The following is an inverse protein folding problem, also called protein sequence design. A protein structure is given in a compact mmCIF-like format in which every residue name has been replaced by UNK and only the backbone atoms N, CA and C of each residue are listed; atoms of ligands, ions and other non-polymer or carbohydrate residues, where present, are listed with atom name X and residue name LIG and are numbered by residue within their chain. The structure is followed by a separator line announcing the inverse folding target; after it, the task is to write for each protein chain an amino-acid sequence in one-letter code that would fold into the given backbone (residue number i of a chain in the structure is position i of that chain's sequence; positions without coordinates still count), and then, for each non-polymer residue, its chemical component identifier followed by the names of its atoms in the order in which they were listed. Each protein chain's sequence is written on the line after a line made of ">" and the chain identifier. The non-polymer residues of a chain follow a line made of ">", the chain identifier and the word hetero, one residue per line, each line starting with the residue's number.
data_IF_512428994749
#
_entry.id   IF_512428994749
#
_cell.length_a   1.000
_cell.length_b   1.000
_cell.length_c   1.000
_cell.angle_alpha   90.00
_cell.angle_beta   90.00
_cell.angle_gamma   90.00
#
_symmetry.space_group_name_H-M   'P 1'
#
loop_
_entity.id
_entity.type
_entity.pdbx_description
1 polymer ?
#
# COMPACT_ATOMS: atom_id res chain seq x y z
N UNK A 1 -41.96 -1.41 32.66
CA UNK A 1 -42.96 -2.44 31.18
C UNK A 1 -42.67 -1.54 29.94
N UNK A 2 -42.39 -2.27 28.98
CA UNK A 2 -42.85 -2.40 27.30
C UNK A 2 -42.68 -0.76 26.68
N UNK A 3 -41.99 -0.50 26.23
CA UNK A 3 -41.98 0.60 25.30
C UNK A 3 -41.52 -0.09 24.10
N UNK A 4 -42.86 -0.63 23.43
CA UNK A 4 -42.50 -1.06 21.70
C UNK A 4 -41.90 -0.49 20.68
N UNK A 5 -41.15 -1.21 19.70
CA UNK A 5 -40.66 -0.65 18.16
C UNK A 5 -42.00 -0.64 17.29
N UNK A 6 -41.37 1.09 16.89
CA UNK A 6 -42.04 1.45 15.82
C UNK A 6 -41.62 0.69 15.05
N UNK A 7 -42.69 -0.32 14.14
CA UNK A 7 -42.18 -0.77 13.04
C UNK A 7 -42.64 0.16 11.76
N UNK A 8 -42.16 1.01 10.58
CA UNK A 8 -42.49 1.38 9.52
C UNK A 8 -43.08 0.68 8.39
N UNK A 9 -43.92 0.49 8.14
CA UNK A 9 -44.47 -0.36 7.36
C UNK A 9 -44.17 0.60 5.60
N UNK A 10 -43.43 0.24 4.88
CA UNK A 10 -43.26 0.22 3.28
C UNK A 10 -44.75 -0.12 2.62
N UNK A 11 -45.58 0.61 2.66
CA UNK A 11 -46.99 -0.23 1.40
C UNK A 11 -46.49 0.28 0.26
N UNK A 12 -46.67 -0.63 -0.96
CA UNK A 12 -45.82 -0.27 -2.22
C UNK A 12 -47.61 -0.47 -2.94
N UNK A 13 -47.98 0.87 -3.60
CA UNK A 13 -49.29 1.04 -4.03
C UNK A 13 -49.12 0.54 -5.42
N UNK A 14 -50.55 -0.73 -5.95
CA UNK A 14 -51.06 -1.33 -6.99
C UNK A 14 -50.05 -1.53 -8.03
N UNK A 15 -50.23 -3.08 -8.21
CA UNK A 15 -49.89 -3.95 -9.62
C UNK A 15 -49.57 -5.48 -10.09
N UNK A 16 -50.13 -6.26 -9.24
CA UNK A 16 -50.04 -7.74 -9.58
C UNK A 16 -49.21 -8.29 -9.54
N UNK A 17 -48.14 -9.14 -8.77
CA UNK A 17 -47.88 -10.23 -8.80
C UNK A 17 -47.07 -10.75 -7.54
N UNK A 18 -47.37 -11.57 -6.95
CA UNK A 18 -46.97 -12.01 -5.92
C UNK A 18 -45.10 -13.01 -5.93
N UNK A 19 -44.26 -11.67 -6.22
CA UNK A 19 -42.60 -12.37 -6.37
C UNK A 19 -41.79 -12.37 -5.20
N UNK A 20 -42.09 -11.32 -4.07
CA UNK A 20 -41.34 -11.24 -2.98
C UNK A 20 -40.85 -11.50 -1.45
N UNK A 21 -41.45 -12.90 -1.85
CA UNK A 21 -41.37 -13.73 -0.36
C UNK A 21 -40.40 -15.00 -0.51
N UNK A 22 -39.95 -15.01 -1.47
CA UNK A 22 -39.28 -16.21 -2.25
C UNK A 22 -37.64 -16.34 -1.58
N UNK A 23 -37.05 -14.83 -1.41
CA UNK A 23 -35.64 -15.22 -1.67
C UNK A 23 -34.91 -15.03 -0.16
N UNK A 24 -35.82 -15.57 1.37
CA UNK A 24 -35.23 -15.98 2.51
C UNK A 24 -34.92 -17.23 2.51
N UNK A 25 -34.60 -17.83 2.07
CA UNK A 25 -34.08 -19.74 1.97
C UNK A 25 -32.91 -19.55 1.84
N UNK A 26 -31.91 -19.56 3.01
CA UNK A 26 -30.49 -20.06 2.81
C UNK A 26 -29.63 -19.98 3.51
N UNK A 27 -29.71 -18.79 4.66
CA UNK A 27 -28.86 -18.45 5.83
C UNK A 27 -29.59 -17.66 6.59
N UNK A 28 -29.66 -18.88 7.81
CA UNK A 28 -30.43 -18.38 9.47
C UNK A 28 -30.44 -17.14 9.79
N UNK A 29 -29.19 -16.58 9.42
CA UNK A 29 -28.04 -15.40 10.27
C UNK A 29 -28.80 -14.12 9.54
N UNK A 30 -29.27 -14.02 8.68
CA UNK A 30 -29.98 -12.51 7.87
C UNK A 30 -31.01 -12.75 8.22
N UNK A 31 -32.28 -13.21 8.29
CA UNK A 31 -33.41 -13.60 9.34
C UNK A 31 -32.91 -12.93 10.16
N UNK A 32 -32.53 -13.01 11.19
CA UNK A 32 -32.03 -12.73 12.89
C UNK A 32 -32.12 -11.05 12.87
N UNK A 33 -31.18 -10.86 11.99
CA UNK A 33 -30.62 -9.51 11.69
C UNK A 33 -31.78 -8.48 11.00
N UNK A 34 -32.65 -8.60 10.25
CA UNK A 34 -33.58 -8.26 9.86
C UNK A 34 -33.39 -7.19 8.63
N UNK A 35 -32.41 -7.55 7.65
CA UNK A 35 -31.54 -7.45 7.06
C UNK A 35 -31.62 -8.08 5.54
N UNK A 36 -31.67 -7.44 4.29
CA UNK A 36 -31.76 -7.63 3.37
C UNK A 36 -30.33 -8.05 2.18
N UNK A 37 -30.04 -9.67 1.89
CA UNK A 37 -28.96 -9.80 1.26
C UNK A 37 -27.98 -8.68 -0.12
N UNK A 38 -27.37 -8.03 0.12
CA UNK A 38 -26.86 -6.83 -0.64
C UNK A 38 -26.69 -7.68 -1.95
N UNK A 39 -26.12 -8.80 -1.90
CA UNK A 39 -25.89 -9.38 -3.47
C UNK A 39 -27.09 -9.73 -3.81
N UNK A 40 -28.66 -10.37 -3.20
CA UNK A 40 -29.60 -10.53 -3.91
C UNK A 40 -30.08 -9.13 -4.60
N UNK A 41 -30.40 -7.97 -3.56
CA UNK A 41 -30.46 -6.68 -4.28
C UNK A 41 -29.56 -5.81 -5.21
N UNK A 42 -28.25 -6.41 -5.13
CA UNK A 42 -27.67 -5.82 -6.07
C UNK A 42 -28.50 -6.42 -7.77
N UNK A 43 -28.46 -7.51 -7.68
CA UNK A 43 -28.86 -8.64 -8.80
C UNK A 43 -29.96 -8.46 -9.38
N UNK A 44 -31.32 -7.90 -8.08
CA UNK A 44 -32.41 -7.69 -9.09
C UNK A 44 -32.60 -6.38 -9.51
N UNK A 45 -31.71 -5.39 -8.79
CA UNK A 45 -31.54 -3.92 -9.45
C UNK A 45 -30.73 -3.92 -10.97
N UNK A 46 -29.57 -4.52 -11.24
CA UNK A 46 -29.36 -5.09 -12.48
C UNK A 46 -30.29 -5.67 -13.56
N UNK A 47 -31.25 -6.79 -13.42
CA UNK A 47 -31.84 -7.17 -13.91
C UNK A 47 -33.32 -6.52 -14.06
N UNK A 48 -33.63 -5.97 -13.79
CA UNK A 48 -34.33 -4.44 -13.39
C UNK A 48 -34.51 -3.70 -14.53
N UNK A 49 -32.71 -3.27 -14.72
CA UNK A 49 -32.37 -2.37 -15.29
C UNK A 49 -32.54 -2.95 -16.93
N UNK A 50 -31.87 -4.40 -17.11
CA UNK A 50 -31.94 -4.86 -18.22
C UNK A 50 -33.97 -5.08 -18.69
N UNK A 51 -34.42 -5.00 -18.45
CA UNK A 51 -36.12 -5.33 -18.50
C UNK A 51 -36.78 -3.95 -18.54
N UNK A 52 -36.01 -2.98 -18.01
CA UNK A 52 -36.83 -1.70 -18.32
C UNK A 52 -36.23 -0.99 -19.65
N UNK A 53 -34.69 -1.46 -19.84
CA UNK A 53 -34.35 -1.33 -21.31
C UNK A 53 -35.21 -2.52 -22.61
N UNK A 54 -35.32 -3.44 -22.44
CA UNK A 54 -36.41 -4.19 -23.34
C UNK A 54 -37.30 -3.92 -23.45
N UNK A 55 -38.65 -3.19 -22.33
CA UNK A 55 -39.65 -2.55 -22.28
C UNK A 55 -40.03 -1.59 -23.03
N UNK A 56 -38.62 -0.40 -23.64
CA UNK A 56 -38.20 0.75 -23.92
C UNK A 56 -38.84 1.57 -23.07
N UNK A 57 -38.67 1.67 -21.67
CA UNK A 57 -38.51 2.52 -21.03
C UNK A 57 -37.62 3.04 -20.99
N UNK A 58 -37.24 4.31 -21.53
CA UNK A 58 -36.10 5.23 -22.09
C UNK A 58 -35.95 6.27 -21.16
N UNK A 59 -36.21 6.05 -19.64
CA UNK A 59 -35.97 7.31 -18.31
C UNK A 59 -35.14 6.58 -17.38
N UNK A 60 -34.26 7.14 -17.88
CA UNK A 60 -32.80 7.32 -16.48
C UNK A 60 -33.17 7.39 -15.11
N UNK A 61 -33.80 7.04 -14.60
CA UNK A 61 -34.31 7.10 -13.07
C UNK A 61 -33.29 8.46 -12.52
N UNK A 62 -33.81 9.74 -12.70
CA UNK A 62 -33.52 10.86 -11.51
C UNK A 62 -32.69 9.93 -10.69
N UNK A 63 -31.48 10.33 -10.07
CA UNK A 63 -31.00 9.67 -8.19
C UNK A 63 -32.02 10.64 -7.45
N UNK A 64 -32.74 10.01 -6.60
CA UNK A 64 -33.07 10.14 -5.33
C UNK A 64 -32.33 9.50 -4.69
N UNK A 65 -31.30 10.87 -4.03
CA UNK A 65 -30.72 10.32 -2.41
C UNK A 65 -31.52 9.56 -1.69
N UNK A 66 -31.11 7.73 -2.20
CA UNK A 66 -31.99 7.10 -0.93
C UNK A 66 -30.52 7.43 0.59
N UNK A 67 -31.40 8.08 1.17
CA UNK A 67 -30.67 8.47 2.69
C UNK A 67 -30.61 6.75 3.36
N UNK A 68 -28.95 6.36 3.48
CA UNK A 68 -28.84 4.90 4.00
C UNK A 68 -28.27 5.98 5.08
N UNK A 69 -29.60 5.56 6.42
CA UNK A 69 -29.65 6.05 7.79
C UNK A 69 -28.37 5.54 8.23
N UNK A 70 -27.49 6.72 8.54
CA UNK A 70 -26.35 6.44 9.33
C UNK A 70 -26.28 5.84 10.65
N UNK A 71 -25.49 4.50 10.54
CA UNK A 71 -24.65 3.46 11.31
C UNK A 71 -24.32 4.60 12.29
N UNK A 72 -24.86 4.78 13.74
CA UNK A 72 -24.37 5.55 14.50
C UNK A 72 -22.86 6.30 14.17
N UNK A 73 -22.49 7.20 13.76
CA UNK A 73 -21.36 7.46 13.95
C UNK A 73 -20.55 7.63 15.44
N UNK A 74 -19.55 6.97 15.66
CA UNK A 74 -19.03 6.73 17.11
C UNK A 74 -18.94 8.47 17.29
N UNK A 75 -19.03 9.05 17.96
CA UNK A 75 -19.04 10.19 19.07
C UNK A 75 -17.59 10.54 18.77
N UNK A 76 -17.12 11.63 19.01
CA UNK A 76 -15.79 12.07 19.25
C UNK A 76 -15.31 12.04 20.93
N UNK A 77 -15.71 11.10 21.54
CA UNK A 77 -15.30 11.02 22.34
C UNK A 77 -14.74 9.59 22.80
N UNK A 78 -14.94 8.36 21.90
CA UNK A 78 -14.52 6.64 21.89
C UNK A 78 -13.57 6.40 21.55
N UNK A 79 -12.64 7.29 20.82
CA UNK A 79 -10.90 6.68 20.41
C UNK A 79 -9.86 7.62 20.95
N UNK A 80 -9.65 8.18 22.09
CA UNK A 80 -8.57 7.98 22.73
C UNK A 80 -7.24 7.06 22.79
N UNK A 81 -6.92 6.74 22.02
CA UNK A 81 -5.95 6.04 21.54
C UNK A 81 -4.68 6.93 21.92
N UNK A 82 -4.46 6.94 23.22
CA UNK A 82 -3.36 7.48 23.63
C UNK A 82 -1.67 6.95 22.61
N UNK A 83 -1.29 7.56 21.57
CA UNK A 83 -0.20 7.30 20.99
C UNK A 83 0.94 7.36 21.91
N UNK A 84 1.45 6.50 21.72
CA UNK A 84 3.03 5.91 23.12
C UNK A 84 3.35 6.86 22.68
N UNK A 85 4.13 7.69 21.62
CA UNK A 85 5.04 8.12 20.81
C UNK A 85 4.56 10.03 20.31
N UNK A 86 4.82 11.19 20.49
CA UNK A 86 4.21 11.96 20.54
C UNK A 86 4.66 12.55 18.87
N UNK A 87 5.97 12.66 18.61
CA UNK A 87 6.76 13.40 17.29
C UNK A 87 6.82 12.36 16.55
N UNK A 88 6.26 12.56 15.04
CA UNK A 88 6.97 11.89 13.84
C UNK A 88 8.21 12.69 13.41
N UNK A 89 9.76 12.03 13.60
CA UNK A 89 10.88 12.36 13.08
C UNK A 89 11.26 12.21 11.80
N UNK A 90 11.42 13.10 10.66
CA UNK A 90 11.86 12.49 9.26
C UNK A 90 12.84 13.37 8.91
N UNK A 91 13.74 13.00 8.63
CA UNK A 91 14.91 13.66 7.80
C UNK A 91 15.89 13.17 6.74
N UNK A 92 16.77 13.52 5.52
CA UNK A 92 18.01 13.13 5.01
C UNK A 92 18.74 13.68 5.50
N UNK A 93 19.85 12.44 5.70
CA UNK A 93 21.31 12.29 5.83
C UNK A 93 21.93 12.48 4.43
N UNK A 94 23.39 13.43 4.58
CA UNK A 94 23.89 13.08 3.36
C UNK A 94 25.88 13.27 4.05
N UNK A 95 26.09 11.56 3.71
CA UNK A 95 28.10 11.95 4.76
C UNK A 95 28.54 10.88 3.42
N UNK A 96 29.89 10.35 3.52
CA UNK A 96 30.62 9.95 2.71
C UNK A 96 30.63 7.95 3.23
N UNK A 97 30.33 7.66 4.45
CA UNK A 97 30.17 6.30 5.37
C UNK A 97 29.26 6.37 6.38
N UNK A 98 27.50 6.13 5.85
CA UNK A 98 26.81 6.33 6.76
C UNK A 98 26.59 5.02 7.17
N UNK A 99 26.77 4.91 8.47
CA UNK A 99 26.63 3.55 8.93
C UNK A 99 25.09 3.52 9.76
N UNK A 100 24.30 2.69 8.42
CA UNK A 100 22.72 2.75 8.70
C UNK A 100 22.46 1.32 9.14
N UNK A 101 23.04 0.44 9.50
CA UNK A 101 22.74 -0.52 10.74
C UNK A 101 23.10 0.06 11.98
N UNK A 102 24.10 0.80 12.58
CA UNK A 102 24.32 1.63 13.62
C UNK A 102 22.84 2.60 13.97
N UNK A 103 22.72 3.34 13.00
CA UNK A 103 21.86 4.28 12.38
C UNK A 103 20.54 4.02 12.85
N UNK A 104 20.18 2.77 12.28
CA UNK A 104 18.36 2.18 12.36
C UNK A 104 18.52 1.15 13.86
N UNK A 105 20.22 0.59 14.18
CA UNK A 105 19.96 0.45 16.03
C UNK A 105 19.72 1.26 17.31
N UNK A 106 20.32 2.57 16.40
CA UNK A 106 20.09 3.63 17.35
C UNK A 106 18.75 4.42 17.03
N UNK A 107 18.12 4.20 16.01
CA UNK A 107 17.12 5.00 15.63
C UNK A 107 15.73 4.31 16.86
N UNK A 108 15.95 3.03 16.41
CA UNK A 108 14.94 1.38 17.07
C UNK A 108 14.60 1.38 18.58
N UNK A 109 15.93 1.99 19.04
CA UNK A 109 15.77 1.83 20.70
C UNK A 109 15.03 3.27 21.28
N UNK A 110 15.28 4.71 19.83
CA UNK A 110 14.54 6.09 20.40
C UNK A 110 13.11 6.24 19.90
N UNK A 111 12.32 4.95 19.22
CA UNK A 111 11.22 5.16 19.20
C UNK A 111 10.52 3.93 18.09
N UNK A 112 9.39 3.72 17.99
CA UNK A 112 8.68 3.38 17.00
C UNK A 112 8.91 3.64 15.82
N UNK A 113 8.61 2.69 14.93
CA UNK A 113 7.76 2.91 13.16
C UNK A 113 9.08 3.34 12.65
N UNK A 114 10.26 2.93 12.93
CA UNK A 114 11.99 3.24 12.33
C UNK A 114 11.84 3.08 11.06
N UNK A 115 12.45 3.83 10.32
CA UNK A 115 12.34 3.56 8.59
C UNK A 115 13.77 4.03 8.35
N UNK A 116 14.84 2.98 8.83
CA UNK A 116 16.21 4.15 7.75
C UNK A 116 15.94 3.06 6.53
N UNK A 117 16.56 4.52 5.45
CA UNK A 117 16.45 3.43 3.76
C UNK A 117 17.52 4.45 3.37
N UNK A 118 18.21 4.02 2.93
CA UNK A 118 19.18 4.91 1.60
C UNK A 118 20.56 3.79 1.27
N UNK A 119 21.46 4.50 1.06
CA UNK A 119 23.14 4.25 0.76
C UNK A 119 23.92 4.51 1.74
N UNK A 120 25.12 4.38 1.83
CA UNK A 120 26.09 4.84 2.78
C UNK A 120 26.81 6.29 2.50
N UNK A 121 26.19 6.85 1.67
CA UNK A 121 26.71 8.51 1.15
C UNK A 121 24.83 9.33 1.30
N UNK A 122 23.72 8.57 1.24
CA UNK A 122 22.65 9.68 1.82
C UNK A 122 21.58 8.48 2.63
N UNK A 123 20.93 8.51 3.24
CA UNK A 123 19.98 8.22 4.26
C UNK A 123 18.84 8.88 4.43
N UNK A 124 17.71 8.23 4.48
CA UNK A 124 16.25 8.88 5.14
C UNK A 124 16.02 8.26 6.28
N UNK A 125 15.94 8.91 6.96
CA UNK A 125 14.97 8.36 8.40
C UNK A 125 14.09 8.79 8.70
N UNK A 126 12.65 8.32 8.80
CA UNK A 126 11.92 8.56 9.74
C UNK A 126 11.29 7.82 11.00
N UNK A 127 10.83 8.12 12.16
CA UNK A 127 10.89 7.62 13.42
C UNK A 127 9.80 8.27 14.15
N UNK A 128 9.03 7.30 14.79
CA UNK A 128 8.28 8.18 15.83
C UNK A 128 8.59 8.15 17.41
N UNK A 129 9.12 9.32 17.83
CA UNK A 129 9.72 9.45 19.56
C UNK A 129 9.03 10.21 20.27
N UNK A 130 9.55 10.26 21.27
CA UNK A 130 9.04 11.45 22.37
C UNK A 130 10.60 12.64 22.22
N UNK A 131 11.70 11.91 21.85
CA UNK A 131 12.67 12.64 22.06
C UNK A 131 13.24 12.94 20.16
N UNK A 132 13.04 13.87 19.70
CA UNK A 132 13.18 14.28 18.14
C UNK A 132 14.59 14.29 18.13
N UNK A 133 15.41 15.53 19.03
CA UNK A 133 16.30 15.77 19.48
C UNK A 133 17.77 14.70 19.76
N UNK A 134 16.93 13.74 20.48
CA UNK A 134 18.27 12.38 20.25
C UNK A 134 18.54 11.92 19.23
N UNK A 135 17.40 11.56 18.01
CA UNK A 135 17.28 11.20 17.18
C UNK A 135 18.30 11.33 16.40
N UNK A 136 17.98 13.34 15.69
CA UNK A 136 19.14 13.99 15.23
C UNK A 136 20.55 13.88 15.78
N UNK A 137 20.65 13.89 17.23
CA UNK A 137 21.84 14.07 17.51
C UNK A 137 22.56 12.78 17.26
N UNK A 138 21.64 11.80 17.34
CA UNK A 138 22.65 10.38 16.70
C UNK A 138 23.05 9.95 15.32
N UNK A 139 22.27 10.91 14.10
CA UNK A 139 22.43 11.23 12.65
C UNK A 139 23.47 11.83 12.64
N UNK A 140 23.51 13.21 13.55
CA UNK A 140 24.57 14.16 13.08
C UNK A 140 26.08 13.37 13.31
N UNK A 141 26.19 11.90 13.73
CA UNK A 141 26.90 11.77 13.81
C UNK A 141 27.70 10.78 12.66
N UNK A 142 26.78 10.89 11.80
CA UNK A 142 26.98 9.92 10.56
C UNK A 142 27.02 10.74 9.59
N UNK A 143 26.30 11.97 9.47
CA UNK A 143 26.49 12.94 8.45
C UNK A 143 26.01 14.17 8.51
N UNK A 144 25.75 15.40 7.32
CA UNK A 144 24.71 16.32 7.64
C UNK A 144 23.04 16.18 6.91
N UNK A 145 22.82 16.74 8.28
CA UNK A 145 21.34 16.47 8.25
C UNK A 145 20.44 17.79 7.34
N UNK A 146 19.60 16.79 6.38
CA UNK A 146 19.03 17.84 5.36
C UNK A 146 17.31 17.78 5.71
N UNK A 147 16.83 18.22 5.10
CA UNK A 147 15.37 18.82 4.69
C UNK A 147 14.22 17.74 6.53
N UNK A 148 14.64 18.60 7.38
CA UNK A 148 14.48 17.83 8.86
C UNK A 148 13.23 18.24 8.99
N UNK A 149 12.35 17.47 9.53
CA UNK A 149 10.74 17.82 9.76
C UNK A 149 10.55 17.05 11.15
N UNK A 150 9.75 17.60 11.94
CA UNK A 150 9.88 17.12 13.43
C UNK A 150 7.88 17.61 13.83
N UNK A 151 6.79 16.75 13.55
CA UNK A 151 5.53 16.96 13.65
C UNK A 151 5.36 16.22 14.90
N UNK A 152 4.36 17.26 16.04
CA UNK A 152 3.51 16.47 16.76
C UNK A 152 2.17 15.73 15.92
N UNK A 153 2.60 14.36 16.01
CA UNK A 153 1.05 13.67 16.09
C UNK A 153 0.43 13.78 16.82
N UNK A 154 -0.17 14.43 17.94
CA UNK A 154 -1.57 14.33 18.43
C UNK A 154 -2.20 15.52 17.94
N UNK A 155 -1.20 17.05 17.60
CA UNK A 155 -1.33 18.22 16.28
C UNK A 155 -1.77 17.85 15.15
N UNK A 156 -1.30 16.53 14.96
CA UNK A 156 -1.48 16.39 12.98
C UNK A 156 -3.07 15.40 13.37
N UNK A 157 -3.25 14.55 14.62
CA UNK A 157 -4.51 13.88 14.40
C UNK A 157 -5.85 14.51 14.93
N UNK A 158 -5.46 15.83 15.81
CA UNK A 158 -6.45 16.85 16.14
C UNK A 158 -6.95 17.74 14.94
N UNK A 159 -5.79 18.28 13.85
CA UNK A 159 -5.97 18.62 13.02
C UNK A 159 -6.41 18.02 12.17
N UNK A 160 -6.67 16.70 11.27
CA UNK A 160 -7.17 15.56 10.41
C UNK A 160 -8.71 15.62 11.71
N UNK A 161 -8.23 15.47 12.44
CA UNK A 161 -10.37 15.41 12.82
C UNK A 161 -10.82 16.66 12.68
N UNK A 162 -9.98 17.64 12.48
CA UNK A 162 -10.69 19.38 12.52
C UNK A 162 -10.64 19.47 11.21
N UNK A 163 -9.50 19.25 10.36
CA UNK A 163 -10.17 19.31 9.07
C UNK A 163 -11.20 18.35 8.26
N UNK A 164 -11.18 17.11 8.68
CA UNK A 164 -12.94 16.01 8.57
C UNK A 164 -13.47 17.08 9.12
N UNK A 165 -13.82 17.81 9.65
CA UNK A 165 -15.09 18.28 10.49
C UNK A 165 -15.19 19.61 9.83
N UNK A 166 -14.01 20.26 9.38
CA UNK A 166 -14.07 21.82 8.76
C UNK A 166 -13.39 21.23 7.28
N UNK A 167 -14.08 21.27 5.78
CA UNK A 167 -13.68 21.81 4.47
C UNK A 167 -12.38 22.59 4.33
N UNK A 168 -11.56 22.64 4.60
CA UNK A 168 -10.44 23.57 4.51
C UNK A 168 -9.60 22.78 3.57
N UNK A 169 -9.57 23.95 2.29
CA UNK A 169 -9.01 23.70 1.24
C UNK A 169 -7.29 23.30 1.44
N UNK A 170 -7.21 21.89 0.91
CA UNK A 170 -6.14 21.33 1.17
C UNK A 170 -4.74 22.36 0.27
N UNK A 171 -3.80 22.99 0.89
CA UNK A 171 -2.88 23.57 0.01
C UNK A 171 -2.56 22.87 -1.02
N UNK A 172 -2.67 23.58 -2.28
CA UNK A 172 -2.21 22.72 -3.48
C UNK A 172 -0.63 22.51 -3.75
N UNK A 173 -0.16 21.21 -3.71
CA UNK A 173 1.36 21.25 -3.92
C UNK A 173 1.67 21.03 -5.39
N UNK A 174 2.79 21.75 -6.06
CA UNK A 174 3.31 21.90 -7.66
C UNK A 174 3.05 19.75 -7.88
N UNK A 175 3.76 19.06 -7.14
CA UNK A 175 3.98 17.37 -7.69
C UNK A 175 3.29 17.08 -6.11
N UNK A 176 3.04 15.61 -6.53
CA UNK A 176 2.66 14.54 -5.75
C UNK A 176 2.65 13.21 -6.21
N UNK A 177 2.49 12.55 -5.51
CA UNK A 177 3.18 10.73 -5.94
C UNK A 177 2.02 10.35 -5.26
N UNK A 178 1.63 9.33 -6.10
CA UNK A 178 0.88 8.05 -6.21
C UNK A 178 1.15 6.79 -6.22
N UNK A 179 1.39 5.75 -5.42
CA UNK A 179 1.89 4.39 -5.38
C UNK A 179 0.68 3.13 -4.80
N UNK A 180 1.24 2.36 -5.78
CA UNK A 180 -0.03 1.29 -5.77
C UNK A 180 0.84 0.24 -5.11
N UNK A 181 0.22 -0.16 -4.56
CA UNK A 181 0.50 -1.65 -3.60
C UNK A 181 -0.35 -2.32 -2.46
N UNK A 182 -0.45 -3.23 -2.50
CA UNK A 182 -1.52 -4.22 -1.48
C UNK A 182 -0.67 -4.71 0.01
N UNK A 183 -1.13 -4.35 1.40
CA UNK A 183 -0.07 -4.60 2.63
C UNK A 183 -0.46 -3.47 3.11
N UNK A 184 -0.42 -3.51 4.64
CA UNK A 184 -0.29 -2.22 4.99
C UNK A 184 1.15 -1.62 5.74
N UNK A 185 1.72 -2.73 5.53
CA UNK A 185 3.38 -2.09 5.62
C UNK A 185 3.59 -1.88 4.73
N UNK A 186 3.58 -2.21 3.67
CA UNK A 186 3.81 -1.44 1.88
C UNK A 186 3.21 -0.09 2.04
N UNK A 187 1.77 -0.06 2.58
CA UNK A 187 1.66 1.14 2.59
C UNK A 187 2.18 2.31 3.55
N UNK A 188 2.33 1.97 4.33
CA UNK A 188 3.05 2.92 5.64
C UNK A 188 4.34 3.44 5.09
N UNK A 189 4.90 2.17 4.15
CA UNK A 189 6.84 2.31 4.18
C UNK A 189 6.31 3.79 2.77
N UNK A 190 5.45 3.29 1.53
CA UNK A 190 5.42 4.68 0.93
C UNK A 190 4.55 5.95 1.11
N UNK A 191 3.76 5.66 2.28
CA UNK A 191 3.75 7.03 2.65
C UNK A 191 4.72 8.02 3.35
N UNK A 192 5.44 6.95 4.01
CA UNK A 192 6.33 8.12 5.08
C UNK A 192 7.44 8.25 3.97
N UNK A 193 7.57 7.29 2.68
CA UNK A 193 8.46 7.98 1.90
C UNK A 193 8.21 9.09 0.95
N UNK A 194 6.88 9.34 1.49
CA UNK A 194 6.44 10.95 0.83
C UNK A 194 5.22 10.39 -0.27
N UNK A 195 4.63 9.30 -0.36
CA UNK A 195 3.57 9.25 -1.21
C UNK A 195 2.52 9.76 -0.46
N UNK A 196 1.68 10.45 -1.25
CA UNK A 196 0.45 11.73 -1.32
C UNK A 196 -0.98 10.57 -0.93
N UNK A 197 -0.97 9.23 -1.32
CA UNK A 197 -1.90 8.54 -2.13
C UNK A 197 -1.68 7.23 -2.33
N UNK A 198 -2.20 6.10 -1.78
CA UNK A 198 -2.35 4.59 -2.11
C UNK A 198 -3.76 4.18 -2.74
N UNK A 199 -3.37 3.61 -4.14
CA UNK A 199 -4.11 2.50 -4.85
C UNK A 199 -4.24 0.95 -4.62
N UNK A 200 -5.34 0.88 -3.89
CA UNK A 200 -5.15 -0.33 -4.01
C UNK A 200 -4.88 -1.54 -4.97
N UNK A 201 -4.07 -2.08 -5.02
CA UNK A 201 -3.90 -2.96 -6.31
C UNK A 201 -2.55 -4.16 -6.17
N UNK A 202 -2.67 -4.86 -7.10
CA UNK A 202 -1.59 -5.93 -6.87
C UNK A 202 -1.93 -7.23 -8.04
N UNK A 203 -0.67 -8.07 -7.64
CA UNK A 203 -0.80 -9.30 -8.68
C UNK A 203 -2.25 -10.06 -8.94
N UNK A 204 -3.58 -10.27 -8.23
CA UNK A 204 -4.49 -10.57 -8.36
C UNK A 204 -5.90 -9.21 -8.39
N UNK A 205 -5.15 -8.41 -8.21
CA UNK A 205 -6.04 -7.22 -8.19
C UNK A 205 -5.48 -6.07 -8.80
N UNK A 206 -6.00 -6.08 -10.25
CA UNK A 206 -5.74 -4.87 -10.86
C UNK A 206 -6.91 -4.11 -10.30
N UNK A 207 -6.31 -2.41 -10.72
CA UNK A 207 -7.34 -1.72 -9.85
C UNK A 207 -7.76 -1.00 -11.36
N UNK A 208 -8.93 -0.30 -11.34
CA UNK A 208 -9.36 -0.26 -12.80
C UNK A 208 -8.85 1.58 -12.54
N UNK A 209 -9.29 2.01 -13.86
CA UNK A 209 -9.11 3.58 -14.06
C UNK A 209 -9.96 4.55 -13.46
N UNK A 210 -10.44 4.37 -12.87
CA UNK A 210 -11.70 4.77 -11.86
C UNK A 210 -10.96 4.70 -10.41
N UNK A 211 -10.23 3.78 -9.80
CA UNK A 211 -10.28 3.66 -8.86
C UNK A 211 -8.74 4.48 -8.78
N UNK A 212 -8.05 4.85 -9.89
CA UNK A 212 -6.81 5.53 -9.82
C UNK A 212 -7.20 7.20 -10.07
N UNK A 213 -8.86 7.61 -10.57
CA UNK A 213 -8.95 8.67 -10.58
C UNK A 213 -9.26 9.20 -9.33
N UNK A 214 -10.06 8.46 -8.99
CA UNK A 214 -11.15 8.50 -7.26
C UNK A 214 -9.87 8.91 -6.27
N UNK A 215 -8.52 8.45 -6.67
CA UNK A 215 -7.53 8.58 -5.93
C UNK A 215 -6.70 9.84 -5.97
N UNK A 216 -6.50 10.27 -7.70
CA UNK A 216 -5.73 11.47 -8.08
C UNK A 216 -6.41 12.11 -7.77
N UNK A 217 -8.01 12.51 -7.31
CA UNK A 217 -8.63 13.48 -6.74
C UNK A 217 -8.80 14.29 -5.93
N UNK A 218 -8.71 12.80 -4.53
CA UNK A 218 -8.42 13.18 -3.43
C UNK A 218 -6.69 14.00 -3.05
N UNK A 219 -6.08 13.37 -4.32
CA UNK A 219 -4.68 14.29 -3.58
C UNK A 219 -4.29 15.84 -4.22
N UNK A 220 -4.02 16.55 -3.33
CA UNK A 220 -4.28 17.74 -3.41
C UNK A 220 -2.66 18.24 -4.18
N UNK A 221 -2.50 18.21 -5.22
CA UNK A 221 -1.01 18.40 -6.08
C UNK A 221 -1.49 18.62 -7.53
N UNK A 222 -0.82 19.92 -8.66
CA UNK A 222 -1.13 19.98 -10.19
C UNK A 222 -0.91 19.05 -10.67
N UNK A 223 0.48 18.40 -10.51
CA UNK A 223 0.70 17.16 -11.23
C UNK A 223 1.17 16.35 -10.71
N UNK A 224 0.78 14.96 -10.79
CA UNK A 224 0.62 13.73 -9.96
C UNK A 224 1.62 12.19 -10.65
N UNK A 225 3.11 12.52 -9.98
CA UNK A 225 3.43 10.75 -9.94
C UNK A 225 2.66 9.76 -9.82
N UNK A 226 2.54 8.35 -10.94
CA UNK A 226 2.01 7.15 -9.99
C UNK A 226 2.91 6.43 -10.42
N UNK A 227 3.56 5.23 -9.40
CA UNK A 227 4.21 3.93 -9.41
C UNK A 227 3.38 2.89 -9.44
N UNK A 228 3.13 2.46 -10.55
CA UNK A 228 2.10 0.99 -10.77
C UNK A 228 2.36 -0.12 -10.09
N UNK A 229 3.76 -0.25 -9.61
CA UNK A 229 4.28 -1.38 -9.01
C UNK A 229 4.47 -2.56 -9.30
N UNK A 230 3.65 -2.70 -10.74
CA UNK A 230 2.93 -3.81 -11.35
C UNK A 230 2.55 -4.02 -12.95
N UNK A 231 3.42 -4.54 -13.63
CA UNK A 231 3.29 -4.47 -15.37
C UNK A 231 2.22 -4.52 -15.94
N UNK A 232 1.44 -4.99 -14.90
CA UNK A 232 -0.62 -4.87 -15.30
C UNK A 232 -0.98 -3.80 -15.34
N UNK A 233 -0.66 -2.63 -14.54
CA UNK A 233 -1.13 -1.76 -13.77
C UNK A 233 -0.52 -0.38 -14.63
N UNK A 234 0.42 -0.65 -14.78
CA UNK A 234 0.91 0.72 -15.77
C UNK A 234 -0.03 1.31 -17.05
N UNK A 235 -0.55 0.33 -17.84
CA UNK A 235 -1.53 0.28 -19.14
C UNK A 235 -2.61 1.47 -18.28
N UNK A 236 -3.29 0.55 -16.90
CA UNK A 236 -4.41 1.56 -16.59
C UNK A 236 -4.29 2.92 -15.87
N UNK A 237 -2.55 2.78 -15.42
CA UNK A 237 -2.39 4.24 -14.82
C UNK A 237 -2.06 5.36 -16.15
N UNK A 238 -1.43 4.78 -17.39
CA UNK A 238 -1.53 6.11 -18.61
C UNK A 238 -2.56 6.22 -19.18
N UNK A 239 -4.01 5.48 -19.05
CA UNK A 239 -5.14 5.66 -19.40
C UNK A 239 -5.99 6.41 -18.97
N UNK A 240 -5.93 6.59 -17.52
CA UNK A 240 -6.25 7.01 -16.16
C UNK A 240 -5.62 8.66 -16.48
N UNK A 241 -4.29 8.98 -17.26
CA UNK A 241 -3.57 9.79 -17.20
C UNK A 241 -4.18 10.48 -18.47
N UNK A 242 -4.77 10.01 -19.27
CA UNK A 242 -5.25 10.57 -20.60
C UNK A 242 -6.46 11.34 -20.30
N UNK A 243 -7.19 10.68 -19.06
CA UNK A 243 -8.63 11.42 -18.82
C UNK A 243 -8.73 11.73 -17.46
N UNK A 244 -7.53 11.98 -16.59
CA UNK A 244 -7.21 13.26 -15.35
C UNK A 244 -7.63 14.41 -15.92
N UNK A 245 -8.25 15.40 -15.08
CA UNK A 245 -7.87 16.60 -15.32
C UNK A 245 -6.83 17.41 -14.63
N UNK A 246 -5.65 16.53 -13.89
CA UNK A 246 -4.35 16.68 -13.20
C UNK A 246 -3.78 16.37 -14.50
N UNK A 247 -2.34 16.80 -14.36
CA UNK A 247 -1.53 16.22 -15.35
C UNK A 247 -0.68 15.06 -14.36
N UNK A 248 -0.81 13.97 -14.94
CA UNK A 248 -0.38 12.49 -14.57
C UNK A 248 1.09 12.33 -15.13
N UNK A 249 1.81 11.36 -14.55
CA UNK A 249 3.41 10.94 -15.05
C UNK A 249 3.65 9.87 -14.40
N UNK A 250 3.72 8.99 -15.60
CA UNK A 250 3.95 7.06 -15.05
C UNK A 250 5.28 6.76 -14.83
N UNK A 251 5.22 6.48 -14.01
CA UNK A 251 7.09 6.06 -13.87
C UNK A 251 6.60 4.23 -13.71
N UNK A 252 7.28 3.52 -14.78
CA UNK A 252 6.38 2.15 -15.06
C UNK A 252 7.17 1.32 -14.50
N UNK A 253 7.19 1.38 -12.91
CA UNK A 253 8.17 0.46 -11.85
C UNK A 253 7.06 -0.74 -12.17
N UNK A 254 7.90 -1.89 -12.16
CA UNK A 254 7.06 -3.32 -12.03
C UNK A 254 6.82 -4.54 -10.58
N UNK A 255 7.45 -3.58 -9.85
CA UNK A 255 7.47 -4.29 -8.51
C UNK A 255 7.67 -3.18 -7.28
N UNK A 256 7.41 -3.52 -6.48
CA UNK A 256 7.28 -2.85 -4.82
C UNK A 256 8.85 -2.19 -4.78
N UNK A 257 10.01 -3.01 -4.90
CA UNK A 257 11.28 -2.82 -4.92
C UNK A 257 11.42 -1.40 -5.94
N UNK A 258 11.25 -1.60 -7.02
CA UNK A 258 10.89 -0.47 -8.14
C UNK A 258 10.45 0.94 -7.38
N UNK A 259 9.65 0.32 -6.99
CA UNK A 259 8.68 1.65 -6.35
C UNK A 259 9.39 2.34 -5.69
N UNK A 260 9.76 1.57 -4.52
CA UNK A 260 10.44 1.93 -3.26
C UNK A 260 11.90 3.19 -3.88
N UNK A 261 12.64 2.70 -4.92
CA UNK A 261 14.05 3.15 -5.56
C UNK A 261 13.66 4.42 -6.15
N UNK A 262 12.51 4.45 -6.73
CA UNK A 262 11.74 5.31 -7.45
C UNK A 262 11.56 6.56 -6.74
N UNK A 263 10.72 6.03 -5.85
CA UNK A 263 10.23 7.22 -4.83
C UNK A 263 11.14 8.47 -3.67
N UNK A 264 12.06 7.07 -3.17
CA UNK A 264 13.74 7.71 -2.59
C UNK A 264 14.44 8.95 -3.61
N UNK A 265 14.29 8.72 -4.63
CA UNK A 265 14.86 9.41 -5.76
C UNK A 265 13.67 11.08 -5.72
N UNK A 266 12.52 11.06 -5.53
CA UNK A 266 12.00 11.64 -5.76
C UNK A 266 12.06 13.57 -5.13
N UNK A 267 12.13 14.41 -5.98
CA UNK A 267 12.80 15.52 -4.81
C UNK A 267 11.61 16.85 -5.25
N UNK A 268 10.59 16.99 -4.33
CA UNK A 268 9.63 18.47 -4.28
C UNK A 268 10.11 19.52 -4.74
N UNK A 269 11.58 19.79 -4.99
CA UNK A 269 12.46 21.22 -5.56
C UNK A 269 12.60 21.05 -7.09
N UNK A 270 12.46 20.04 -7.13
CA UNK A 270 12.65 19.29 -8.69
C UNK A 270 11.60 19.70 -9.66
N UNK A 271 11.93 20.33 -10.98
CA UNK A 271 10.86 20.29 -11.92
C UNK A 271 10.05 18.86 -12.16
N UNK A 272 8.91 18.70 -13.48
CA UNK A 272 8.38 17.83 -13.38
C UNK A 272 9.23 16.02 -14.05
N UNK A 273 10.40 17.21 -15.43
CA UNK A 273 11.11 16.06 -16.56
C UNK A 273 12.07 15.55 -15.74
N UNK A 274 12.96 16.69 -14.85
CA UNK A 274 14.13 16.16 -14.05
C UNK A 274 13.22 14.82 -12.57
N UNK A 275 12.48 15.13 -12.09
CA UNK A 275 11.88 13.94 -11.08
C UNK A 275 11.82 12.72 -11.74
N UNK A 276 11.03 12.69 -13.15
CA UNK A 276 10.83 11.55 -14.14
C UNK A 276 11.86 11.18 -14.58
N UNK A 277 13.15 12.02 -14.65
CA UNK A 277 14.52 11.08 -14.64
C UNK A 277 15.39 10.45 -13.97
N UNK A 278 14.91 10.89 -12.80
CA UNK A 278 15.70 10.86 -11.75
C UNK A 278 14.99 9.47 -11.36
N UNK A 279 13.68 9.31 -11.34
CA UNK A 279 12.93 8.21 -10.77
C UNK A 279 13.13 6.88 -11.81
N UNK A 280 12.69 7.37 -12.72
CA UNK A 280 13.46 6.35 -14.57
C UNK A 280 15.08 6.14 -13.98
N UNK A 281 16.00 6.43 -13.63
CA UNK A 281 17.41 6.09 -13.70
C UNK A 281 17.36 5.19 -11.91
N UNK A 282 16.65 5.85 -11.25
CA UNK A 282 16.66 4.98 -9.67
C UNK A 282 16.25 3.64 -10.00
N UNK A 283 14.99 3.22 -10.47
CA UNK A 283 14.35 1.90 -10.57
C UNK A 283 14.73 0.92 -11.78
N UNK A 284 15.42 1.24 -12.16
CA UNK A 284 16.41 0.05 -12.78
C UNK A 284 18.18 -0.48 -12.34
N UNK A 285 18.02 0.39 -11.28
CA UNK A 285 19.15 0.14 -10.65
C UNK A 285 18.90 -1.14 -9.74
N UNK A 286 17.47 -1.18 -9.06
CA UNK A 286 17.03 -1.81 -8.16
C UNK A 286 16.67 -3.61 -8.64
N UNK A 287 17.26 -4.25 -7.89
CA UNK A 287 16.88 -6.05 -8.53
C UNK A 287 16.01 -6.71 -7.37
N UNK A 288 14.85 -7.03 -8.04
CA UNK A 288 13.48 -7.38 -7.71
C UNK A 288 13.46 -8.70 -7.30
N UNK A 289 13.09 -9.35 -5.92
CA UNK A 289 13.20 -11.10 -5.99
C UNK A 289 11.47 -10.93 -5.12
N UNK A 290 10.70 -12.31 -5.58
CA UNK A 290 9.64 -11.86 -5.10
C UNK A 290 9.54 -13.94 -4.70
N UNK A 291 8.48 -14.03 -3.84
CA UNK A 291 8.46 -15.27 -3.20
C UNK A 291 6.99 -15.84 -3.12
N UNK A 292 6.36 -16.25 -3.56
CA UNK A 292 4.88 -17.32 -3.48
C UNK A 292 5.39 -18.93 -3.71
N UNK A 293 3.75 -19.25 -4.12
CA UNK A 293 3.47 -20.61 -3.70
C UNK A 293 2.73 -20.86 -5.04
N UNK A 294 3.19 -21.57 -5.78
CA UNK A 294 2.72 -22.80 -7.18
C UNK A 294 1.07 -22.95 -6.73
N UNK A 295 0.31 -22.82 -7.50
CA UNK A 295 -1.26 -23.22 -7.12
C UNK A 295 -1.47 -24.10 -7.92
N UNK A 296 -0.69 -24.71 -9.04
CA UNK A 296 -1.07 -25.73 -10.07
C UNK A 296 0.35 -26.16 -10.40
N UNK A 297 0.28 -27.36 -10.92
CA UNK A 297 1.15 -27.89 -11.94
C UNK A 297 1.72 -27.45 -13.03
N UNK A 298 2.73 -26.94 -12.97
CA UNK A 298 3.84 -26.71 -14.64
C UNK A 298 4.62 -26.73 -14.83
N UNK A 299 5.19 -25.90 -15.86
CA UNK A 299 6.86 -26.50 -16.32
C UNK A 299 7.36 -24.71 -16.43
N UNK A 300 8.62 -24.44 -15.85
CA UNK A 300 9.77 -23.42 -16.05
C UNK A 300 10.88 -23.93 -16.72
N UNK A 301 11.77 -22.63 -17.18
CA UNK A 301 12.60 -23.06 -17.29
C UNK A 301 13.70 -24.07 -16.51
N UNK A 302 13.86 -23.92 -15.75
CA UNK A 302 14.59 -23.99 -14.68
C UNK A 302 14.08 -25.45 -13.90
N UNK A 303 12.66 -26.05 -14.42
CA UNK A 303 12.38 -27.34 -14.03
C UNK A 303 10.55 -27.37 -13.52
N UNK A 304 10.30 -28.94 -13.38
CA UNK A 304 8.75 -28.71 -13.15
C UNK A 304 8.55 -28.14 -11.72
N UNK A 305 7.75 -27.58 -11.47
CA UNK A 305 7.03 -26.49 -10.54
C UNK A 305 5.35 -27.74 -9.95
N UNK A 306 5.27 -28.13 -9.19
CA UNK A 306 4.56 -28.96 -8.27
C UNK A 306 3.32 -27.81 -7.72
N UNK A 307 2.42 -28.29 -7.27
CA UNK A 307 1.56 -27.68 -7.01
C UNK A 307 2.09 -27.28 -5.21
N UNK A 308 1.89 -26.21 -4.54
CA UNK A 308 2.24 -26.04 -3.27
C UNK A 308 3.84 -25.87 -3.26
N UNK A 309 4.89 -26.23 -4.19
CA UNK A 309 6.37 -25.98 -4.21
C UNK A 309 6.25 -24.06 -3.86
N UNK A 310 7.14 -24.05 -3.37
CA UNK A 310 8.04 -22.57 -3.02
C UNK A 310 8.37 -22.17 -4.46
N UNK A 311 8.04 -20.93 -4.94
CA UNK A 311 8.85 -20.22 -6.32
C UNK A 311 9.04 -18.56 -5.84
N UNK A 312 10.58 -18.86 -6.32
CA UNK A 312 11.26 -17.58 -5.91
C UNK A 312 11.51 -17.05 -7.30
N UNK A 313 11.06 -15.71 -7.62
CA UNK A 313 10.85 -15.05 -8.79
C UNK A 313 12.10 -14.26 -8.43
N UNK A 314 13.34 -13.63 -9.64
CA UNK A 314 13.99 -12.48 -9.73
C UNK A 314 13.77 -11.88 -11.11
N UNK A 315 13.28 -10.68 -11.13
CA UNK A 315 13.02 -9.81 -12.14
C UNK A 315 11.69 -10.12 -13.07
N UNK A 316 10.98 -11.13 -12.42
CA UNK A 316 9.71 -11.60 -13.24
C UNK A 316 10.08 -12.95 -13.82
N UNK A 317 11.48 -13.36 -13.79
CA UNK A 317 11.70 -15.07 -13.93
C UNK A 317 12.19 -15.95 -13.40
N UNK A 318 11.43 -16.79 -13.41
CA UNK A 318 11.88 -17.60 -12.33
C UNK A 318 12.72 -18.57 -11.97
N UNK A 319 13.49 -18.31 -10.65
CA UNK A 319 15.15 -18.72 -10.62
C UNK A 319 15.64 -19.58 -9.21
N UNK A 320 14.25 -19.46 -8.72
CA UNK A 320 14.41 -20.78 -7.75
C UNK A 320 12.80 -21.59 -7.98
N UNK A 321 12.90 -23.18 -7.78
CA UNK A 321 11.90 -23.98 -6.93
C UNK A 321 12.15 -24.75 -5.86
N UNK A 322 11.62 -25.05 -4.84
CA UNK A 322 11.90 -25.73 -3.70
C UNK A 322 10.23 -26.20 -2.61
N UNK A 323 10.45 -26.37 -1.53
CA UNK A 323 9.11 -27.09 -0.86
C UNK A 323 9.40 -26.20 0.35
N UNK A 324 10.59 -25.86 0.79
CA UNK A 324 11.11 -25.62 2.02
C UNK A 324 11.14 -23.80 1.83
N UNK A 325 10.26 -22.51 2.56
CA UNK A 325 10.82 -21.34 2.18
C UNK A 325 11.61 -20.68 2.64
N UNK A 326 12.41 -21.23 3.45
CA UNK A 326 13.78 -20.38 3.87
C UNK A 326 14.62 -20.88 3.13
N UNK A 327 14.98 -22.13 2.93
CA UNK A 327 16.11 -22.74 1.43
C UNK A 327 15.64 -22.26 0.16
N UNK A 328 14.36 -21.69 0.20
CA UNK A 328 14.36 -21.63 -1.61
C UNK A 328 14.52 -20.08 -1.84
N UNK A 329 14.08 -19.17 -0.44
CA UNK A 329 14.21 -17.91 -0.46
C UNK A 329 16.02 -17.92 -0.58
N UNK A 330 16.97 -18.32 0.39
CA UNK A 330 18.35 -18.17 0.19
C UNK A 330 18.79 -18.67 -1.27
N UNK A 331 18.36 -19.67 -2.07
CA UNK A 331 18.35 -20.20 -3.47
C UNK A 331 18.35 -18.86 -4.16
N UNK A 332 17.24 -18.16 -3.95
CA UNK A 332 16.37 -17.00 -4.73
C UNK A 332 17.92 -15.74 -4.78
N UNK A 333 18.05 -15.37 -3.60
CA UNK A 333 18.92 -14.62 -3.28
C UNK A 333 20.26 -14.41 -3.43
N UNK A 334 20.93 -16.11 -3.28
CA UNK A 334 22.45 -16.07 -4.08
C UNK A 334 22.13 -16.68 -5.95
N UNK A 335 21.24 -16.53 -6.32
CA UNK A 335 21.08 -15.90 -7.83
C UNK A 335 20.79 -14.51 -8.26
N UNK A 336 20.75 -14.09 -7.25
CA UNK A 336 20.25 -11.90 -7.26
C UNK A 336 21.64 -11.37 -6.87
N UNK A 337 22.20 -11.92 -6.14
CA UNK A 337 23.44 -10.87 -5.28
C UNK A 337 24.82 -11.58 -6.28
N UNK A 338 24.73 -9.89 -6.25
CA UNK A 338 26.21 -9.71 -7.05
C UNK A 338 27.34 -8.82 -6.38
N UNK A 339 28.81 -8.79 -6.67
CA UNK A 339 29.76 -7.94 -5.93
C UNK A 339 29.23 -6.42 -5.63
N UNK A 340 28.94 -6.01 -6.55
CA UNK A 340 27.87 -4.25 -6.00
C UNK A 340 26.98 -4.33 -5.51
N UNK A 341 26.71 -5.23 -4.56
CA UNK A 341 25.02 -5.06 -4.14
C UNK A 341 25.70 -4.90 -2.94
N UNK A 342 24.88 -3.51 -2.00
CA UNK A 342 25.57 -3.38 -0.79
C UNK A 342 23.98 -3.62 0.02
N UNK A 343 22.82 -3.26 -0.36
CA UNK A 343 21.96 -3.38 0.47
C UNK A 343 20.56 -4.66 0.02
N UNK A 344 20.43 -5.50 1.25
CA UNK A 344 18.94 -6.36 0.94
C UNK A 344 18.25 -6.06 1.72
N UNK A 345 16.84 -5.67 1.08
CA UNK A 345 16.03 -5.60 1.93
C UNK A 345 14.72 -6.40 1.87
N UNK A 346 14.05 -7.13 2.87
CA UNK A 346 13.45 -8.17 3.23
C UNK A 346 12.06 -7.17 3.62
N UNK A 347 11.09 -7.46 2.18
CA UNK A 347 9.45 -7.08 2.99
C UNK A 347 8.78 -8.16 3.76
N UNK A 348 8.13 -8.67 4.67
CA UNK A 348 7.65 -9.96 5.30
C UNK A 348 5.71 -9.69 4.93
N UNK A 349 5.71 -10.71 3.85
CA UNK A 349 4.10 -10.69 3.90
C UNK A 349 3.17 -11.16 5.30
N UNK A 350 2.18 -10.92 4.84
CA UNK A 350 0.89 -11.64 5.40
C UNK A 350 0.90 -13.05 5.62
N UNK A 351 1.08 -13.57 7.13
CA UNK A 351 1.51 -15.07 7.57
C UNK A 351 2.26 -15.89 7.50
N UNK A 352 3.71 -14.75 6.78
CA UNK A 352 5.03 -15.34 7.28
C UNK A 352 5.18 -15.14 8.65
N UNK A 353 6.00 -16.11 9.14
CA UNK A 353 6.48 -16.18 10.74
C UNK A 353 7.44 -15.17 10.95
N UNK A 354 7.82 -14.89 12.00
CA UNK A 354 8.37 -13.69 12.45
C UNK A 354 10.06 -14.51 13.27
N UNK A 355 10.02 -15.58 13.25
CA UNK A 355 10.96 -16.61 13.24
C UNK A 355 11.55 -16.92 12.31
N UNK A 356 10.76 -18.16 11.39
CA UNK A 356 10.96 -18.15 9.87
C UNK A 356 12.15 -16.64 8.90
N UNK A 357 11.63 -15.78 9.31
CA UNK A 357 12.06 -13.98 8.90
C UNK A 357 13.70 -14.22 9.38
N UNK A 358 13.31 -14.04 10.57
CA UNK A 358 15.04 -13.72 11.64
C UNK A 358 15.55 -14.36 11.41
N UNK A 359 15.15 -16.31 10.83
CA UNK A 359 16.17 -17.28 10.79
C UNK A 359 16.54 -17.18 8.99
N UNK A 360 15.98 -16.53 8.28
CA UNK A 360 16.41 -16.13 6.61
C UNK A 360 17.64 -15.11 6.62
N UNK A 361 17.08 -13.82 7.60
CA UNK A 361 17.94 -12.76 7.42
C UNK A 361 19.50 -13.13 8.00
N UNK A 362 19.54 -13.92 9.23
CA UNK A 362 20.60 -14.37 10.11
C UNK A 362 21.27 -15.47 9.01
N UNK A 363 20.62 -16.05 8.15
CA UNK A 363 21.07 -17.08 7.36
C UNK A 363 22.19 -16.59 6.22
N UNK A 364 21.55 -15.15 5.67
CA UNK A 364 22.22 -14.65 4.71
C UNK A 364 23.02 -13.50 5.30
N UNK A 365 22.64 -12.73 6.45
CA UNK A 365 24.29 -11.77 7.00
C UNK A 365 25.18 -12.79 7.21
N UNK A 366 25.28 -14.23 7.52
CA UNK A 366 26.20 -14.98 7.52
C UNK A 366 27.16 -15.50 5.96
N UNK A 367 25.98 -15.68 5.14
CA UNK A 367 26.53 -16.28 3.74
C UNK A 367 27.13 -15.33 2.68
N UNK A 368 26.51 -13.73 3.40
CA UNK A 368 26.90 -12.40 2.45
C UNK A 368 27.13 -11.50 3.78
N UNK A 369 28.44 -11.64 4.26
CA UNK A 369 28.63 -10.16 5.33
C UNK A 369 28.89 -9.19 4.60
N UNK A 370 28.98 -8.71 3.16
CA UNK A 370 29.48 -7.62 2.82
C UNK A 370 27.70 -6.64 2.56
N UNK A 371 26.64 -7.77 2.53
CA UNK A 371 25.67 -7.02 2.33
C UNK A 371 24.81 -6.54 3.70
N UNK A 372 24.47 -5.62 3.60
CA UNK A 372 23.27 -4.80 5.02
C UNK A 372 22.28 -5.88 4.87
N UNK A 373 21.69 -6.66 5.36
CA UNK A 373 20.38 -6.59 5.62
C UNK A 373 18.79 -6.09 6.21
N UNK A 374 18.23 -5.63 5.52
CA UNK A 374 17.23 -4.83 6.37
C UNK A 374 15.80 -5.28 6.51
N UNK A 375 14.77 -5.73 7.45
CA UNK A 375 13.83 -6.38 7.67
C UNK A 375 12.94 -5.46 7.68
N UNK A 376 11.35 -5.30 7.28
CA UNK A 376 10.33 -4.64 6.99
C UNK A 376 9.16 -5.06 7.37
N UNK A 377 7.99 -4.93 7.51
CA UNK A 377 6.58 -5.06 7.50
C UNK A 377 6.16 -4.37 6.54
N UNK A 378 5.60 -6.36 5.47
CA UNK A 378 4.69 -5.59 3.88
C UNK A 378 3.66 -6.02 3.78
N UNK A 379 3.42 -6.49 4.69
CA UNK A 379 1.87 -6.91 4.86
C UNK A 379 1.24 -7.42 3.70
N UNK A 380 2.13 -8.08 2.53
CA UNK A 380 1.19 -8.52 1.39
C UNK A 380 0.56 -9.34 1.28
N UNK A 381 -0.75 -10.26 1.02
CA UNK A 381 -1.32 -10.92 1.38
C UNK A 381 -1.41 -12.37 0.29
N UNK A 382 -0.44 -12.43 -0.90
CA UNK A 382 0.21 -13.60 -1.96
C UNK A 382 1.67 -14.00 -2.06
N UNK A 383 2.56 -13.06 -0.95
CA UNK A 383 4.09 -13.04 -1.33
C UNK A 383 4.44 -12.94 0.00
N UNK A 384 5.10 -14.25 0.53
CA UNK A 384 5.49 -14.25 2.40
C UNK A 384 6.68 -13.37 2.33
N UNK A 385 7.80 -13.25 0.91
CA UNK A 385 8.83 -12.40 0.76
C UNK A 385 8.47 -11.47 -0.47
N UNK A 386 8.90 -9.99 -0.01
CA UNK A 386 9.59 -9.41 -1.56
C UNK A 386 10.98 -9.20 -1.02
N UNK A 387 11.76 -8.77 -2.09
CA UNK A 387 13.40 -8.77 -2.09
C UNK A 387 13.55 -7.21 -2.84
N UNK A 388 14.11 -5.93 -2.02
CA UNK A 388 15.02 -5.08 -2.60
C UNK A 388 16.43 -5.66 -2.03
N UNK A 389 17.15 -5.25 -3.67
CA UNK A 389 18.42 -5.70 -3.72
C UNK A 389 19.58 -4.63 -4.51
N UNK A 390 19.97 -3.95 -3.82
CA UNK A 390 20.31 -2.28 -4.42
C UNK A 390 21.92 -2.22 -4.45
#
# INVERSE_FOLDING_TARGET
>A
GGGGGGGVVVRWGGGGGRGGRGTISGRPVLKEAGVVDAGGVGLLAILRGFLDVVRGEKELVRREKVGVLSRVSPTAEDVEESLEYRYCTEFVIKGEKIDLDHLKEEVNRLGDCALVVGSPNTAKVHVHTNEPHAVLGCALKEGSLHNITINNMDDQASERAKKLASKEVKEVKELGVLAVCSGEGLREIFLSLGADGIVNGGQTMNPSTKDILDTVEKVSARSIFILPNNKNIILTAEQAGKVSDKKMVVIPTKSIAQGISAILSFNQEMDVEENRKSMLEAMERVKSGEITFAIRDSESKIGKITRHDVIGICNGEIRAIGRDLVETSLHLIGSMVGEEDEILTIYKGEGSSDEDTELLADRIKKLYPHLEVELHEGGQPLYPYLFSLE
#
